data_IF_560727679897
#
_entry.id   IF_560727679897
#
_cell.length_a   1.000
_cell.length_b   1.000
_cell.length_c   1.000
_cell.angle_alpha   90.00
_cell.angle_beta   90.00
_cell.angle_gamma   90.00
#
_symmetry.space_group_name_H-M   'P 1'
#
loop_
_entity.id
_entity.type
_entity.pdbx_description
1 polymer ?
#
# COMPACT_ATOMS: atom_id res chain seq x y z
N UNK A 1 22.37 -6.96 2.82
CA UNK A 1 21.52 -6.30 3.64
C UNK A 1 19.96 -6.41 3.70
N UNK A 2 19.48 -6.66 5.05
CA UNK A 2 17.98 -6.97 5.13
C UNK A 2 16.75 -5.87 4.91
N UNK A 3 16.16 -6.10 4.48
CA UNK A 3 15.40 -4.69 4.16
C UNK A 3 14.40 -4.28 5.89
N UNK A 4 14.65 -5.82 6.62
CA UNK A 4 14.22 -4.95 7.89
C UNK A 4 14.97 -3.78 8.68
N UNK A 5 15.87 -3.45 8.11
CA UNK A 5 16.67 -2.39 9.24
C UNK A 5 16.45 -0.79 9.16
N UNK A 6 15.55 -0.88 7.85
CA UNK A 6 15.51 0.89 7.70
C UNK A 6 14.25 1.50 8.60
N UNK A 7 14.61 2.22 9.05
CA UNK A 7 13.85 2.49 10.33
C UNK A 7 12.45 3.47 10.25
N UNK A 8 12.60 3.90 8.80
CA UNK A 8 10.66 4.51 8.27
C UNK A 8 10.16 3.54 7.86
N UNK A 9 10.66 2.23 7.74
CA UNK A 9 9.56 0.99 7.16
C UNK A 9 9.25 0.49 8.25
N UNK A 10 9.84 0.55 9.65
CA UNK A 10 9.41 -0.75 10.51
C UNK A 10 8.35 0.13 11.65
N UNK A 11 8.30 1.70 11.90
CA UNK A 11 7.28 2.34 12.14
C UNK A 11 5.77 2.32 11.58
N UNK A 12 5.93 2.12 10.40
CA UNK A 12 4.49 1.81 9.35
C UNK A 12 4.37 0.11 10.00
N UNK A 13 5.22 -0.91 9.87
CA UNK A 13 4.60 -2.05 10.18
C UNK A 13 4.19 -2.49 11.87
N UNK A 14 4.72 -1.75 12.50
CA UNK A 14 4.46 -1.93 14.08
C UNK A 14 3.72 -0.85 14.91
N UNK A 15 3.08 -0.17 13.85
CA UNK A 15 2.10 0.86 14.14
C UNK A 15 0.38 0.10 13.20
N UNK A 16 0.27 -0.97 12.42
CA UNK A 16 -0.55 -1.48 11.63
C UNK A 16 -1.34 -2.57 12.69
N UNK A 17 -2.24 -3.17 12.16
CA UNK A 17 -3.20 -4.20 12.59
C UNK A 17 -2.35 -5.42 12.27
N UNK A 18 -2.10 -6.42 13.17
CA UNK A 18 -1.60 -7.59 12.80
C UNK A 18 -1.41 -8.32 11.38
N UNK A 19 -1.54 -7.59 10.36
CA UNK A 19 -2.03 -8.29 9.43
C UNK A 19 -0.91 -7.87 8.38
N UNK A 20 -0.34 -8.91 7.78
CA UNK A 20 0.38 -8.81 6.89
C UNK A 20 0.45 -8.42 5.41
N UNK A 21 -0.74 -8.42 5.49
CA UNK A 21 -1.66 -8.33 4.03
C UNK A 21 -2.17 -6.86 4.14
N UNK A 22 -2.59 -6.07 5.06
CA UNK A 22 -2.66 -5.09 5.22
C UNK A 22 -1.12 -3.73 5.52
N UNK A 23 -0.22 -4.23 6.09
CA UNK A 23 1.06 -3.39 5.81
C UNK A 23 1.80 -3.79 4.77
N UNK A 24 1.76 -4.70 4.13
CA UNK A 24 2.32 -5.04 2.64
C UNK A 24 1.18 -3.60 1.67
N UNK A 25 0.32 -3.93 1.43
CA UNK A 25 -0.42 -2.87 0.60
C UNK A 25 -0.15 -1.38 1.03
N UNK A 26 -0.17 -0.71 2.44
CA UNK A 26 0.13 0.30 3.04
C UNK A 26 1.77 0.69 2.20
N UNK A 27 2.82 -0.50 2.21
CA UNK A 27 3.49 0.00 2.02
C UNK A 27 4.19 0.18 0.01
N UNK A 28 3.33 -0.44 -0.12
CA UNK A 28 2.69 -0.33 -1.94
C UNK A 28 2.46 0.97 -2.29
N UNK A 29 2.01 1.89 -1.61
CA UNK A 29 1.30 3.40 -1.38
C UNK A 29 2.70 4.40 -2.18
N UNK A 30 4.05 4.43 -1.33
CA UNK A 30 4.70 5.40 -1.78
C UNK A 30 5.32 4.71 -3.09
N UNK A 31 5.84 3.57 -3.28
CA UNK A 31 6.11 3.17 -4.99
C UNK A 31 5.23 3.24 -6.01
N UNK A 32 3.97 3.12 -5.44
CA UNK A 32 2.48 3.66 -6.23
C UNK A 32 3.08 5.11 -7.05
N UNK A 33 2.89 5.83 -6.03
CA UNK A 33 2.99 7.52 -6.04
C UNK A 33 4.12 7.56 -6.51
N UNK A 34 5.71 6.94 -6.26
CA UNK A 34 6.61 7.62 -6.98
C UNK A 34 7.03 6.61 -8.89
N UNK A 35 5.99 5.80 -9.02
CA UNK A 35 5.39 5.39 -10.74
C UNK A 35 4.75 6.51 -11.32
N UNK A 36 3.75 6.90 -10.59
CA UNK A 36 2.60 8.18 -11.20
C UNK A 36 3.59 9.19 -11.46
N UNK A 37 4.73 9.82 -10.50
CA UNK A 37 5.16 10.85 -10.77
C UNK A 37 6.13 10.55 -11.80
N UNK A 38 7.13 9.04 -12.17
CA UNK A 38 7.72 9.15 -12.94
C UNK A 38 6.96 9.11 -14.22
N UNK A 39 6.15 8.74 -14.46
CA UNK A 39 5.42 7.99 -16.10
C UNK A 39 4.48 9.50 -16.24
N UNK A 40 4.31 10.11 -15.34
CA UNK A 40 3.25 11.39 -15.39
C UNK A 40 1.93 10.91 -15.59
N UNK A 41 0.81 11.96 -15.33
CA UNK A 41 -0.35 11.80 -15.32
C UNK A 41 -1.26 11.55 -16.64
N UNK A 42 -1.31 9.95 -16.76
CA UNK A 42 -1.81 9.02 -18.13
C UNK A 42 -3.53 8.67 -17.65
N UNK A 43 -4.27 8.31 -18.33
CA UNK A 43 -5.09 7.47 -18.80
C UNK A 43 -5.15 6.04 -17.43
N UNK A 44 -3.73 5.65 -17.70
CA UNK A 44 -2.98 4.05 -17.45
C UNK A 44 -2.51 4.56 -15.92
N UNK A 45 -2.18 5.63 -15.57
CA UNK A 45 -1.34 5.79 -14.15
C UNK A 45 -2.80 6.11 -13.38
N UNK A 46 -3.67 6.77 -13.97
CA UNK A 46 -5.06 6.38 -13.04
C UNK A 46 -5.79 5.72 -12.60
N UNK A 47 -5.71 5.39 -13.56
CA UNK A 47 -6.16 3.17 -13.87
C UNK A 47 -5.64 2.97 -12.89
N UNK A 48 -4.30 2.91 -12.71
CA UNK A 48 -3.36 1.82 -11.42
C UNK A 48 -3.94 2.66 -10.26
N UNK A 49 -4.01 3.80 -10.46
CA UNK A 49 -3.92 4.46 -8.92
C UNK A 49 -5.94 3.99 -7.72
N UNK A 50 -6.83 4.33 -9.32
CA UNK A 50 -7.68 3.70 -8.72
C UNK A 50 -8.00 2.38 -8.18
N UNK A 51 -7.33 1.65 -9.14
CA UNK A 51 -7.32 0.16 -8.84
C UNK A 51 -6.38 -0.42 -7.17
N UNK A 52 -5.53 0.73 -7.11
CA UNK A 52 -4.74 0.22 -5.72
C UNK A 52 -5.56 0.73 -4.74
N UNK A 53 -6.56 1.83 -4.99
CA UNK A 53 -7.17 1.95 -3.73
C UNK A 53 -8.22 1.24 -3.80
N UNK A 54 -9.12 0.91 -4.85
CA UNK A 54 -10.14 -0.19 -4.83
C UNK A 54 -10.13 -1.44 -4.24
N UNK A 55 -8.90 -2.54 -3.98
CA UNK A 55 -8.00 -3.39 -3.42
C UNK A 55 -7.64 -3.12 -2.13
N UNK A 56 -7.53 -1.70 -1.88
CA UNK A 56 -7.25 -1.79 -0.39
C UNK A 56 -8.43 -1.42 0.27
N UNK A 57 -9.45 -0.86 0.06
CA UNK A 57 -10.44 -0.73 0.51
C UNK A 57 -11.53 -1.91 0.82
N UNK A 58 -11.03 -2.92 -0.12
CA UNK A 58 -11.93 -3.92 -0.11
C UNK A 58 -11.46 -5.09 0.70
N UNK A 59 -10.23 -4.88 0.71
CA UNK A 59 -9.68 -5.84 1.49
C UNK A 59 -9.63 -5.25 2.82
N UNK A 60 -9.93 -4.07 3.38
CA UNK A 60 -9.85 -3.80 4.59
C UNK A 60 -11.30 -4.11 4.82
N UNK A 61 -12.39 -3.42 4.08
CA UNK A 61 -13.56 -4.33 4.29
C UNK A 61 -13.94 -5.42 4.70
N UNK A 62 -13.51 -6.70 3.70
CA UNK A 62 -13.35 -7.62 3.60
C UNK A 62 -12.97 -8.17 5.13
N UNK A 63 -11.89 -7.62 5.43
CA UNK A 63 -10.99 -8.37 7.19
C UNK A 63 -11.92 -7.14 8.26
N UNK A 64 -12.39 -6.40 8.00
CA UNK A 64 -13.82 -5.34 9.15
C UNK A 64 -15.19 -6.78 9.09
N UNK A 65 -15.69 -7.47 8.06
CA UNK A 65 -16.42 -8.25 8.32
C UNK A 65 -15.90 -9.64 8.88
N UNK A 66 -14.82 -10.06 8.43
CA UNK A 66 -14.26 -11.45 8.95
C UNK A 66 -13.93 -11.30 10.77
N UNK A 67 -13.72 -10.51 11.18
CA UNK A 67 -13.06 -9.81 12.38
C UNK A 67 -14.34 -9.84 13.19
#
# INVERSE_FOLDING_TARGET
MRLDDIPLVFDVFDAGPDDRVFDSLLLIGPPVVALIVVLGRSLLTEGLAVAYIAVFVAYVLYQAVRK
#
